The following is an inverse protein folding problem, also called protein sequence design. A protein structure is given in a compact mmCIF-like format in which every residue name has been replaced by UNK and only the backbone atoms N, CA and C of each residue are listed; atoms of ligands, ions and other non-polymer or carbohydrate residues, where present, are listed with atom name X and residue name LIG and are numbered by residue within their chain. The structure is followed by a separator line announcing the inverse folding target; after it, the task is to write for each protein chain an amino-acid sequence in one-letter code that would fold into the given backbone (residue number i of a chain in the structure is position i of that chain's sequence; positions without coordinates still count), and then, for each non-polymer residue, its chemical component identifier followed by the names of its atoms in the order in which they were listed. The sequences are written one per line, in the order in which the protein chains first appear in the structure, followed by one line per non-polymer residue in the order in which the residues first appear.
data_IF_974413840866
#
_entry.id   IF_974413840866
#
_cell.length_a   1.000
_cell.length_b   1.000
_cell.length_c   1.000
_cell.angle_alpha   90.00
_cell.angle_beta   90.00
_cell.angle_gamma   90.00
#
_symmetry.space_group_name_H-M   'P 1'
#
loop_
_entity.id
_entity.type
_entity.pdbx_description
1 polymer ?
#
# COMPACT_ATOMS: atom_id res chain seq x y z
N UNK A 1 -2.72 0.38 -21.27
CA UNK A 1 -2.73 -0.44 -19.71
C UNK A 1 -1.70 -0.70 -19.83
N UNK A 2 -0.60 -0.84 -18.49
CA UNK A 2 0.26 -1.15 -18.36
C UNK A 2 1.02 -1.91 -17.18
N UNK A 3 1.53 -3.44 -17.34
CA UNK A 3 1.78 -4.25 -16.39
C UNK A 3 3.36 -4.01 -15.92
N UNK A 4 3.88 -3.87 -14.87
CA UNK A 4 5.10 -3.60 -13.90
C UNK A 4 5.10 -4.37 -12.86
N UNK A 5 6.30 -4.47 -12.05
CA UNK A 5 6.80 -5.25 -11.39
C UNK A 5 5.64 -5.73 -9.99
N UNK A 6 4.95 -4.19 -10.05
CA UNK A 6 3.85 -4.31 -8.81
C UNK A 6 2.16 -4.39 -9.58
N UNK A 7 2.46 -4.81 -10.47
CA UNK A 7 0.93 -5.00 -10.52
C UNK A 7 0.82 -6.46 -10.25
N UNK A 8 -0.68 -6.69 -9.29
CA UNK A 8 -1.49 -7.91 -8.84
C UNK A 8 -1.15 -7.40 -7.46
N UNK A 9 -1.52 -8.46 -6.59
CA UNK A 9 -1.97 -8.19 -5.19
C UNK A 9 -0.97 -9.09 -4.27
N UNK A 10 -0.48 -8.05 -3.15
CA UNK A 10 0.51 -8.23 -2.23
C UNK A 10 0.04 -8.44 -1.01
N UNK A 11 0.53 -9.09 0.29
CA UNK A 11 0.23 -9.65 1.31
C UNK A 11 0.40 -8.79 2.03
N UNK A 12 -0.03 -8.11 2.52
CA UNK A 12 0.68 -6.84 4.02
C UNK A 12 1.15 -7.94 5.27
N UNK A 13 2.33 -8.04 5.20
CA UNK A 13 2.86 -9.14 6.61
C UNK A 13 3.48 -8.25 7.43
N UNK A 14 3.39 -6.68 7.64
CA UNK A 14 4.13 -6.22 8.64
C UNK A 14 4.07 -4.79 8.44
N UNK A 15 3.57 -4.34 9.44
CA UNK A 15 3.47 -2.93 9.99
C UNK A 15 4.21 -2.57 10.96
N UNK A 16 5.27 -0.58 11.15
CA UNK A 16 5.62 -0.55 11.70
C UNK A 16 5.02 -0.41 13.25
N UNK A 17 3.46 0.47 12.74
CA UNK A 17 2.75 1.44 14.06
C UNK A 17 1.55 0.19 14.27
N UNK A 18 1.34 -0.61 13.83
CA UNK A 18 0.34 -1.99 13.68
C UNK A 18 0.73 -2.93 13.83
N UNK A 19 0.01 -4.58 14.72
CA UNK A 19 0.69 -5.52 14.85
C UNK A 19 -0.46 -6.69 13.87
N UNK A 20 -0.15 -7.29 13.62
CA UNK A 20 -0.51 -8.57 12.66
C UNK A 20 -1.73 -8.70 12.79
N UNK A 21 -2.35 -9.00 13.90
CA UNK A 21 -3.81 -8.80 14.65
C UNK A 21 -4.46 -7.96 13.92
N UNK A 22 -4.30 -6.45 14.25
CA UNK A 22 -5.00 -5.26 13.36
C UNK A 22 -4.87 -5.74 11.93
N UNK A 23 -3.88 -5.30 11.15
CA UNK A 23 -4.03 -5.37 9.80
C UNK A 23 -4.79 -6.72 9.23
N UNK A 24 -4.76 -7.54 9.88
CA UNK A 24 -5.88 -8.51 9.68
C UNK A 24 -6.90 -8.83 10.35
N UNK A 25 -7.58 -7.37 11.03
CA UNK A 25 -8.74 -7.46 11.98
C UNK A 25 -9.94 -8.58 10.57
N UNK A 26 -10.00 -7.63 9.86
CA UNK A 26 -11.42 -7.81 8.68
C UNK A 26 -10.94 -8.65 7.82
N UNK A 27 -10.13 -8.67 6.86
CA UNK A 27 -9.82 -9.17 6.00
C UNK A 27 -8.35 -9.68 6.13
N UNK A 28 -7.63 -10.70 5.42
CA UNK A 28 -6.02 -10.50 5.51
C UNK A 28 -5.10 -9.17 4.75
N UNK A 29 -4.71 -8.41 5.43
CA UNK A 29 -4.32 -7.28 5.16
C UNK A 29 -3.63 -7.38 3.55
N UNK A 30 -3.52 -6.36 2.46
CA UNK A 30 -3.15 -6.28 1.21
C UNK A 30 -3.18 -5.25 0.56
N UNK A 31 -1.95 -4.84 -0.12
CA UNK A 31 -2.56 -3.76 -1.03
C UNK A 31 -1.95 -4.23 -2.66
N UNK A 32 -2.67 -3.76 -3.56
CA UNK A 32 -3.26 -4.41 -5.41
C UNK A 32 -2.93 -3.16 -5.76
N UNK A 33 -1.85 -3.37 -6.96
CA UNK A 33 -1.94 -2.58 -8.21
C UNK A 33 -2.29 -3.02 -9.33
N UNK A 34 -3.05 -2.38 -10.18
CA UNK A 34 -4.20 -2.84 -11.29
C UNK A 34 -3.05 -1.75 -12.17
N UNK A 35 -3.40 -2.75 -13.76
CA UNK A 35 -2.99 -1.91 -15.12
C UNK A 35 -2.90 -1.07 -15.41
N UNK A 36 -4.11 -0.18 -15.00
CA UNK A 36 -4.74 1.19 -15.39
C UNK A 36 -3.78 2.44 -14.34
N UNK A 37 -2.76 2.12 -14.12
CA UNK A 37 -1.97 2.99 -12.96
C UNK A 37 -3.27 3.41 -11.31
N UNK A 38 -4.22 3.00 -11.11
CA UNK A 38 -4.78 2.66 -9.60
C UNK A 38 -4.57 1.49 -9.24
N UNK A 39 -5.09 1.79 -7.97
CA UNK A 39 -5.10 0.20 -6.93
C UNK A 39 -5.34 0.03 -5.87
N UNK A 40 -5.24 -0.52 -4.49
CA UNK A 40 -6.18 -0.29 -3.23
C UNK A 40 -5.50 -1.23 -2.63
N UNK A 41 -6.19 -0.73 -0.73
CA UNK A 41 -5.51 -1.65 -0.07
C UNK A 41 -6.52 -1.37 0.97
N UNK A 42 -6.15 -2.80 2.05
CA UNK A 42 -6.78 -2.62 3.26
C UNK A 42 -5.99 -2.90 4.22
N UNK A 43 -6.37 -2.31 5.61
CA UNK A 43 -5.79 -3.05 6.69
C UNK A 43 -6.22 -2.48 7.99
N UNK A 44 -6.45 -4.00 8.34
CA UNK A 44 -7.22 -3.50 9.78
C UNK A 44 -8.69 -2.86 9.49
N UNK A 45 -9.15 -1.70 9.55
CA UNK A 45 -10.55 -1.04 9.15
C UNK A 45 -10.72 0.05 8.27
N UNK A 46 -8.80 0.34 7.74
CA UNK A 46 -8.49 1.18 6.85
C UNK A 46 -8.44 0.39 5.27
N UNK A 47 -9.37 1.51 4.54
CA UNK A 47 -9.45 1.26 3.27
C UNK A 47 -9.64 2.33 1.89
N UNK A 48 -7.91 2.23 1.47
CA UNK A 48 -8.02 2.90 0.33
C UNK A 48 -7.83 2.65 -1.02
N UNK A 49 -8.23 3.71 -1.70
CA UNK A 49 -7.42 3.85 -3.32
C UNK A 49 -6.99 4.49 -3.74
N UNK A 50 -5.88 4.27 -4.32
CA UNK A 50 -4.72 4.75 -4.54
C UNK A 50 -4.66 5.36 -6.53
N UNK A 51 -3.72 6.39 -6.69
CA UNK A 51 -3.71 7.11 -7.98
C UNK A 51 -2.26 7.01 -7.48
N UNK A 52 -1.53 6.26 -8.46
CA UNK A 52 -0.42 5.73 -8.61
C UNK A 52 0.73 5.98 -9.43
N UNK A 53 1.85 6.23 -9.29
CA UNK A 53 3.05 7.31 -10.36
C UNK A 53 4.28 5.97 -9.85
N UNK A 54 4.66 5.71 -11.33
CA UNK A 54 5.69 4.45 -10.78
C UNK A 54 7.03 5.49 -11.59
N UNK A 55 8.12 5.09 -11.36
CA UNK A 55 9.38 5.19 -11.07
C UNK A 55 10.37 4.34 -10.74
N UNK A 56 11.74 4.47 -10.75
CA UNK A 56 12.75 4.05 -10.01
C UNK A 56 13.44 4.14 -9.39
N UNK A 57 14.20 3.89 -8.49
CA UNK A 57 14.84 4.31 -7.30
C UNK A 57 16.25 3.88 -7.10
N UNK A 58 17.35 4.47 -7.12
CA UNK A 58 18.43 3.50 -7.08
C UNK A 58 18.86 1.70 -8.03
N UNK A 59 17.87 1.78 -8.81
CA UNK A 59 18.15 0.60 -9.39
C UNK A 59 16.49 0.07 -8.86
N UNK A 60 16.14 0.32 -7.90
CA UNK A 60 14.74 -0.44 -8.02
C UNK A 60 13.59 -0.12 -8.43
N UNK A 61 12.26 -0.83 -8.72
CA UNK A 61 11.16 -0.38 -8.58
C UNK A 61 10.44 0.55 -7.91
N UNK A 62 9.96 1.46 -8.13
CA UNK A 62 9.00 2.32 -7.18
C UNK A 62 8.07 3.08 -7.29
N UNK A 63 7.35 3.20 -6.64
CA UNK A 63 5.97 3.75 -6.86
C UNK A 63 5.41 4.76 -5.89
N UNK A 64 4.95 5.86 -6.24
CA UNK A 64 4.38 6.96 -5.10
C UNK A 64 2.75 7.08 -5.27
N UNK A 65 2.12 7.20 -4.44
CA UNK A 65 0.23 7.49 -4.68
C UNK A 65 0.11 7.95 -3.75
N UNK A 66 -1.22 8.68 -4.46
CA UNK A 66 -2.22 9.33 -3.18
C UNK A 66 -2.99 8.28 -3.09
N UNK A 67 -4.24 8.51 -1.83
CA UNK A 67 -4.56 7.92 -1.54
C UNK A 67 -6.54 8.34 -1.00
N UNK A 68 -7.39 8.10 -0.97
CA UNK A 68 -8.68 7.93 -0.48
C UNK A 68 -9.40 6.82 -0.18
N UNK A 69 -10.27 7.22 0.57
CA UNK A 69 -10.89 6.00 1.36
C UNK A 69 -11.80 5.83 2.60
N UNK A 70 -11.10 5.46 3.38
CA UNK A 70 -11.93 5.35 4.91
C UNK A 70 -11.33 4.89 6.03
N UNK A 71 -11.49 5.05 7.49
CA UNK A 71 -10.86 4.44 8.21
C UNK A 71 -12.50 4.00 9.55
N UNK A 72 -13.11 2.64 9.16
CA UNK A 72 -14.29 2.61 9.44
C UNK A 72 -15.18 3.48 8.76
N UNK A 73 -15.91 4.28 9.61
CA UNK A 73 -16.86 5.27 9.02
C UNK A 73 -16.58 6.43 8.91
N UNK A 74 -15.58 6.76 8.94
CA UNK A 74 -14.84 8.31 8.44
C UNK A 74 -13.71 8.24 7.21
N UNK A 75 -14.17 9.76 7.02
CA UNK A 75 -13.33 9.61 5.49
C UNK A 75 -11.68 9.81 5.91
N UNK A 76 -10.63 8.92 5.34
CA UNK A 76 -9.27 9.06 5.19
C UNK A 76 -8.77 9.66 3.84
N UNK A 77 -7.49 9.76 3.77
CA UNK A 77 -6.78 10.11 2.80
C UNK A 77 -5.35 10.27 2.86
N UNK A 78 -4.67 10.47 1.90
CA UNK A 78 -2.90 10.54 2.43
C UNK A 78 -2.58 9.89 1.23
N UNK A 79 -1.11 9.78 1.42
CA UNK A 79 0.48 9.68 0.37
C UNK A 79 0.60 8.38 0.78
N UNK A 80 1.89 8.20 -0.28
CA UNK A 80 2.57 6.63 0.51
C UNK A 80 3.77 6.48 -0.42
N UNK A 81 4.74 5.54 -0.88
CA UNK A 81 5.59 5.28 -1.56
C UNK A 81 5.91 3.78 -1.12
N UNK A 82 6.36 3.21 -1.90
CA UNK A 82 7.04 1.86 -1.83
C UNK A 82 8.16 1.80 -2.61
N UNK A 83 9.10 0.45 -2.88
CA UNK A 83 10.49 0.16 -3.63
C UNK A 83 10.14 -1.46 -3.62
N UNK A 84 10.49 -2.12 -4.37
CA UNK A 84 10.36 -2.91 -4.80
C UNK A 84 11.94 -3.83 -4.32
N UNK A 85 12.68 -4.98 -3.41
CA UNK A 85 13.74 -4.92 -2.97
C UNK A 85 13.57 -6.92 -2.85
N UNK A 86 14.35 -7.42 -4.14
CA UNK A 86 14.65 -8.56 -3.44
C UNK A 86 13.19 -9.36 -3.86
N UNK A 87 12.42 -8.95 -4.67
CA UNK A 87 10.90 -9.61 -4.82
C UNK A 87 9.86 -8.99 -3.88
N UNK A 88 10.20 -7.94 -2.60
CA UNK A 88 9.30 -7.80 -1.63
C UNK A 88 9.21 -6.05 -1.88
N UNK A 89 7.95 -6.24 -1.23
CA UNK A 89 7.58 -4.33 -1.34
C UNK A 89 7.91 -4.00 0.32
N UNK A 90 8.56 -2.75 0.26
CA UNK A 90 9.14 -2.14 1.60
C UNK A 90 8.50 -0.99 1.18
N UNK A 91 7.71 -0.28 2.34
CA UNK A 91 7.10 1.31 2.02
C UNK A 91 7.03 1.65 2.74
N UNK A 92 5.91 2.97 2.67
CA UNK A 92 5.75 3.96 4.18
C UNK A 92 3.93 4.59 3.38
N UNK A 93 3.50 4.72 4.39
CA UNK A 93 2.04 5.14 4.07
C UNK A 93 1.89 6.44 5.07
N UNK A 94 1.35 7.65 4.53
CA UNK A 94 0.87 8.48 5.35
C UNK A 94 -0.49 8.90 5.45
N UNK A 95 -0.98 9.14 6.58
CA UNK A 95 -2.45 9.68 6.58
C UNK A 95 -2.48 11.20 6.44
N UNK A 96 -3.07 11.59 5.94
CA UNK A 96 -3.48 12.75 5.82
C UNK A 96 -3.65 13.77 7.07
N UNK A 97 -2.83 14.43 7.76
CA UNK A 97 -2.61 14.78 9.29
C UNK A 97 -2.90 14.27 9.92
N UNK A 98 -2.04 13.04 10.17
CA UNK A 98 -2.96 12.04 10.82
C UNK A 98 -1.33 11.00 10.90
N UNK A 99 -1.50 9.97 11.24
CA UNK A 99 -0.61 8.44 11.28
C UNK A 99 0.57 8.59 10.25
N UNK A 100 1.53 7.28 10.24
CA UNK A 100 2.05 7.15 9.39
C UNK A 100 2.99 6.16 9.91
N UNK A 101 3.29 5.13 9.17
CA UNK A 101 3.85 3.79 9.10
C UNK A 101 4.22 3.60 7.93
N UNK A 102 5.47 2.70 8.18
CA UNK A 102 6.30 1.60 7.35
C UNK A 102 5.64 0.50 6.81
N UNK A 103 5.69 -0.20 5.84
CA UNK A 103 5.00 -1.57 5.42
C UNK A 103 5.73 -2.53 4.66
N UNK A 104 5.62 -3.81 4.81
CA UNK A 104 6.15 -4.83 4.04
C UNK A 104 4.93 -5.67 3.42
N UNK A 105 5.43 -6.10 2.39
CA UNK A 105 4.37 -6.65 1.50
C UNK A 105 5.18 -7.99 0.88
N UNK A 106 3.99 -9.10 0.22
CA UNK A 106 5.05 -9.95 -0.34
C UNK A 106 3.93 -10.54 -1.59
N UNK A 107 4.55 -11.03 -2.97
CA UNK A 107 3.59 -11.53 -3.68
C UNK A 107 2.41 -12.28 -3.55
N UNK A 108 1.37 -12.37 -3.80
CA UNK A 108 0.55 -13.12 -3.63
C UNK A 108 0.28 -14.10 -4.86
#
# INVERSE_FOLDING_TARGET
MIKNEFTGKWRINKMEQWDQDFIDAEIPGYISFNSDGMGEFQFGYVHGFMDCRYSEKKGNKAVEFSWEGNDEMDSASGRGFAIIIDGEISGHLFFHKGDESGFKAIKQ
#
